data_IF_009548968083
#
_entry.id   IF_009548968083
#
_cell.length_a   1.000
_cell.length_b   1.000
_cell.length_c   1.000
_cell.angle_alpha   90.00
_cell.angle_beta   90.00
_cell.angle_gamma   90.00
#
_symmetry.space_group_name_H-M   'P 1'
#
loop_
_entity.id
_entity.type
_entity.pdbx_description
1 polymer ?
#
# COMPACT_ATOMS: atom_id res chain seq x y z
N UNK A 1 11.53 -7.45 -14.87
CA UNK A 1 10.35 -7.83 -13.92
C UNK A 1 9.19 -7.04 -14.05
N UNK A 2 8.12 -8.30 -14.07
CA UNK A 2 6.91 -8.00 -14.01
C UNK A 2 6.30 -7.45 -12.98
N UNK A 3 6.32 -6.56 -12.22
CA UNK A 3 6.57 -6.04 -10.71
C UNK A 3 5.18 -5.28 -10.57
N UNK A 4 4.24 -5.77 -9.84
CA UNK A 4 3.04 -5.51 -9.30
C UNK A 4 1.86 -6.12 -9.95
N UNK A 5 1.62 -7.21 -10.53
CA UNK A 5 0.68 -7.56 -11.77
C UNK A 5 1.03 -7.17 -13.02
N UNK A 6 -0.22 -7.60 -13.49
CA UNK A 6 -0.34 -7.14 -15.13
C UNK A 6 -0.39 -5.80 -15.47
N UNK A 7 -0.58 -4.86 -14.43
CA UNK A 7 -0.78 -3.43 -14.67
C UNK A 7 0.89 -2.83 -15.06
N UNK A 8 0.98 -2.03 -15.71
CA UNK A 8 2.13 -0.89 -15.68
C UNK A 8 1.97 0.16 -14.58
N UNK A 9 3.31 -0.30 -13.75
CA UNK A 9 3.66 0.27 -12.67
C UNK A 9 4.15 1.86 -12.76
N UNK A 10 4.76 2.16 -14.14
CA UNK A 10 5.19 3.74 -14.53
C UNK A 10 4.32 4.24 -14.56
N UNK A 11 3.20 3.70 -15.31
CA UNK A 11 2.03 4.19 -15.72
C UNK A 11 0.89 4.69 -14.28
N UNK A 12 1.10 4.08 -13.71
CA UNK A 12 0.14 3.98 -11.71
C UNK A 12 0.95 5.01 -11.04
N UNK A 13 1.95 5.05 -11.21
CA UNK A 13 2.91 5.84 -10.58
C UNK A 13 2.88 7.59 -11.14
N UNK A 14 2.09 7.65 -12.20
CA UNK A 14 1.71 9.12 -12.25
C UNK A 14 0.83 9.95 -11.93
N UNK A 15 -0.39 9.36 -11.05
CA UNK A 15 -1.04 9.74 -10.44
C UNK A 15 -1.69 9.47 -9.22
N UNK A 16 -2.00 10.06 -8.47
CA UNK A 16 -2.09 9.72 -6.95
C UNK A 16 -2.62 8.54 -6.54
N UNK A 17 -3.96 8.34 -7.48
CA UNK A 17 -4.82 7.33 -7.21
C UNK A 17 -4.26 5.59 -7.28
N UNK A 18 -3.19 6.14 -8.42
CA UNK A 18 -2.13 4.26 -8.90
C UNK A 18 -1.13 4.80 -7.86
N UNK A 19 -0.54 5.28 -6.95
CA UNK A 19 -0.12 5.23 -6.19
C UNK A 19 -0.59 4.51 -4.97
N UNK A 20 -1.48 5.25 -5.12
CA UNK A 20 -2.34 4.66 -4.13
C UNK A 20 -2.93 3.29 -4.20
N UNK A 21 -3.04 3.20 -4.97
CA UNK A 21 -3.42 1.13 -5.07
C UNK A 21 -2.11 0.32 -5.41
N UNK A 22 -0.44 1.10 -6.05
CA UNK A 22 0.20 0.49 -5.91
C UNK A 22 0.43 -0.31 -4.20
N UNK A 23 -0.15 1.65 -3.40
CA UNK A 23 0.51 0.91 -1.74
C UNK A 23 -0.75 -0.07 -1.32
N UNK A 24 -1.84 -0.66 -1.56
CA UNK A 24 -2.96 -1.05 -1.42
C UNK A 24 -2.23 -2.42 -1.70
N UNK A 25 -2.13 -2.71 -2.70
CA UNK A 25 -1.53 -4.11 -3.15
C UNK A 25 -0.02 -4.69 -2.52
N UNK A 26 0.63 -3.66 -1.78
CA UNK A 26 1.99 -3.48 -1.25
C UNK A 26 1.75 -4.42 0.21
N UNK A 27 0.82 -3.47 0.57
CA UNK A 27 0.37 -3.98 1.88
C UNK A 27 -0.56 -5.37 1.79
N UNK A 28 -1.93 -5.21 0.98
CA UNK A 28 -2.26 -6.47 1.30
C UNK A 28 -1.78 -7.52 0.80
N UNK A 29 -0.83 -8.07 -0.43
CA UNK A 29 -0.13 -9.11 -1.13
C UNK A 29 0.89 -9.41 -0.76
N UNK A 30 2.05 -8.42 -0.49
CA UNK A 30 3.09 -8.05 0.01
C UNK A 30 4.11 -7.61 -1.49
N UNK A 31 5.13 -7.04 -0.67
CA UNK A 31 5.35 -6.13 -1.62
C UNK A 31 6.52 -6.36 -2.10
N UNK A 32 6.65 -7.59 -2.54
CA UNK A 32 7.67 -8.12 -3.41
C UNK A 32 9.71 -7.92 -3.06
N UNK A 33 9.44 -7.60 -2.26
CA UNK A 33 11.15 -7.27 -1.73
C UNK A 33 11.81 -5.94 -1.37
N UNK A 34 10.32 -4.68 -1.60
CA UNK A 34 10.45 -3.08 -1.36
C UNK A 34 9.99 -2.97 -0.22
N UNK A 35 10.82 -1.72 0.79
CA UNK A 35 10.48 -1.33 1.77
C UNK A 35 9.23 -0.61 1.86
N UNK A 36 8.26 -0.77 2.29
CA UNK A 36 6.95 0.52 2.46
C UNK A 36 7.41 1.28 2.84
N UNK A 37 7.35 3.08 2.81
CA UNK A 37 7.04 4.45 3.22
C UNK A 37 6.10 4.02 4.20
N UNK A 38 6.53 4.39 5.59
CA UNK A 38 5.73 4.58 6.71
C UNK A 38 4.35 5.86 6.55
N UNK A 39 5.91 6.85 5.94
CA UNK A 39 4.64 8.20 5.52
C UNK A 39 3.39 8.15 4.45
N UNK A 40 3.81 7.25 3.64
CA UNK A 40 2.91 6.88 2.66
C UNK A 40 1.51 6.51 3.30
N UNK A 41 1.68 5.70 4.20
CA UNK A 41 0.87 4.71 4.81
C UNK A 41 -0.19 5.31 5.81
N UNK A 42 0.81 6.55 6.46
CA UNK A 42 -0.08 7.30 7.28
C UNK A 42 -0.76 8.45 6.63
N UNK A 43 -0.28 8.88 5.29
CA UNK A 43 -0.82 9.67 4.36
C UNK A 43 -1.98 9.08 3.99
N UNK A 44 -2.42 7.93 3.50
CA UNK A 44 -3.39 7.06 3.10
C UNK A 44 -4.39 6.93 3.49
N UNK A 45 -3.73 6.17 4.85
CA UNK A 45 -4.86 5.57 5.90
C UNK A 45 -6.01 5.16 5.30
N UNK A 46 -6.70 6.51 5.39
CA UNK A 46 -8.39 6.25 4.84
C UNK A 46 -8.70 5.99 4.17
N UNK A 47 -7.88 6.20 2.49
CA UNK A 47 -8.23 5.55 1.52
C UNK A 47 -7.96 4.37 1.16
N UNK A 48 -6.97 3.64 1.59
CA UNK A 48 -6.33 2.26 1.52
C UNK A 48 -7.71 1.11 1.80
N UNK A 49 -7.78 0.80 0.85
CA UNK A 49 -8.58 -0.43 0.61
C UNK A 49 -7.79 -2.25 1.68
N UNK A 50 -7.51 -1.88 2.90
CA UNK A 50 -7.08 -3.23 3.61
C UNK A 50 -7.99 -4.16 3.74
N UNK A 51 -7.31 -5.59 3.62
CA UNK A 51 -8.43 -6.51 4.27
C UNK A 51 -8.13 -6.27 5.99
N UNK A 52 -9.22 -6.64 6.74
CA UNK A 52 -9.88 -6.13 7.66
C UNK A 52 -8.83 -6.52 9.21
N UNK A 53 -8.23 -8.07 8.86
CA UNK A 53 -7.13 -8.21 9.79
C UNK A 53 -5.60 -7.50 9.93
N UNK A 54 -5.04 -7.26 8.37
CA UNK A 54 -4.24 -6.72 8.43
C UNK A 54 -4.55 -4.90 8.93
N UNK A 55 -5.50 -4.50 8.66
CA UNK A 55 -6.11 -2.86 8.83
C UNK A 55 -5.66 -3.15 10.21
N UNK A 56 -6.49 -3.58 11.16
CA UNK A 56 -5.96 -4.13 12.43
C UNK A 56 -4.85 -4.11 13.12
N UNK A 57 -4.29 -4.59 12.62
CA UNK A 57 -3.19 -5.38 13.03
C UNK A 57 -1.86 -3.90 12.83
N UNK A 58 -1.90 -3.28 11.62
CA UNK A 58 -1.42 -2.07 11.39
C UNK A 58 -1.84 -0.81 12.16
N UNK A 59 -2.83 -0.87 11.88
CA UNK A 59 -3.72 0.10 12.89
C UNK A 59 -2.93 0.49 14.36
N UNK A 60 -2.81 -0.85 15.17
CA UNK A 60 -2.41 -0.95 16.55
C UNK A 60 -0.88 -0.70 16.42
N UNK A 61 -0.21 -1.21 15.51
CA UNK A 61 1.26 -0.94 15.15
C UNK A 61 1.89 0.43 15.24
N UNK A 62 1.15 1.05 14.18
CA UNK A 62 1.27 2.54 13.97
C UNK A 62 1.11 3.72 14.76
N UNK A 63 -0.17 3.41 15.34
CA UNK A 63 -0.72 4.47 16.48
C UNK A 63 -0.84 3.97 17.97
N UNK A 64 -0.22 2.71 18.17
CA UNK A 64 -0.37 1.97 19.50
C UNK A 64 -1.56 1.99 20.41
N UNK A 65 -2.40 1.91 19.55
CA UNK A 65 -3.97 1.53 19.86
C UNK A 65 -4.82 0.61 19.97
#
# INVERSE_FOLDING_TARGET
>A
MKALWDYDRKELEKTEEGRIFILERMINYGPDGEKIKLADVKKYWDRLQLGTLKKRLFQRLIWNN
#
